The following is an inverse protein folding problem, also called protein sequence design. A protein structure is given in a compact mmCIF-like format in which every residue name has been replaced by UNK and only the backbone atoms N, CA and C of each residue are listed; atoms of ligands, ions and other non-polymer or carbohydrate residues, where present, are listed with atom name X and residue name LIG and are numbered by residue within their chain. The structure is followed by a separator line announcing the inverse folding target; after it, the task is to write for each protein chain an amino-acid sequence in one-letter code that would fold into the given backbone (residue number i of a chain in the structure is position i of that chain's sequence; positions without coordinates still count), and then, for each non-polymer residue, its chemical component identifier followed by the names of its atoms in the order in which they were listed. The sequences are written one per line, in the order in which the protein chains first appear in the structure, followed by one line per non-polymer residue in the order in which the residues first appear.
data_IF_832164396848
#
_entry.id   IF_832164396848
#
_cell.length_a   1.000
_cell.length_b   1.000
_cell.length_c   1.000
_cell.angle_alpha   90.00
_cell.angle_beta   90.00
_cell.angle_gamma   90.00
#
_symmetry.space_group_name_H-M   'P 1'
#
loop_
_entity.id
_entity.type
_entity.pdbx_description
1 polymer ?
#
# COMPACT_ATOMS: atom_id res chain seq x y z
N UNK A 1 -11.07 0.25 -12.70
CA UNK A 1 -10.82 1.59 -12.51
C UNK A 1 -9.79 2.55 -12.75
N UNK A 2 -9.29 3.72 -13.27
CA UNK A 2 -8.14 4.16 -13.03
C UNK A 2 -8.03 4.79 -11.11
N UNK A 3 -7.41 4.14 -10.26
CA UNK A 3 -6.82 5.40 -9.22
C UNK A 3 -5.83 6.05 -9.38
N UNK A 4 -6.14 6.88 -9.02
CA UNK A 4 -4.80 8.20 -8.55
C UNK A 4 -3.81 7.19 -7.53
N UNK A 5 -2.30 7.98 -7.47
CA UNK A 5 -1.88 7.29 -6.81
C UNK A 5 -1.80 7.91 -5.29
N UNK A 6 -2.42 9.25 -5.39
CA UNK A 6 -2.62 9.60 -3.82
C UNK A 6 -3.82 9.49 -3.20
N UNK A 7 -5.24 8.32 -4.04
CA UNK A 7 -6.12 8.02 -3.19
C UNK A 7 -5.69 6.37 -2.79
N UNK A 8 -4.82 5.56 -3.68
CA UNK A 8 -3.89 4.82 -3.16
C UNK A 8 -3.08 4.73 -1.25
N UNK A 9 -2.37 5.84 -1.47
CA UNK A 9 -1.47 6.64 -0.61
C UNK A 9 -2.70 6.39 0.81
N UNK A 10 -3.60 7.47 0.05
CA UNK A 10 -4.79 7.94 1.34
C UNK A 10 -5.47 6.72 2.01
N UNK A 11 -5.83 5.84 0.83
CA UNK A 11 -6.25 4.21 1.40
C UNK A 11 -5.33 3.38 2.16
N UNK A 12 -3.93 3.55 2.12
CA UNK A 12 -2.76 2.60 3.34
C UNK A 12 -2.75 3.51 4.37
N UNK A 13 -2.62 4.39 4.38
CA UNK A 13 -2.64 5.64 5.46
C UNK A 13 -3.84 5.39 6.83
N UNK A 14 -5.08 5.69 6.03
CA UNK A 14 -6.15 5.38 6.67
C UNK A 14 -6.21 4.29 7.34
N UNK A 15 -6.02 2.87 6.68
CA UNK A 15 -5.78 1.64 7.42
C UNK A 15 -4.60 1.63 7.83
N UNK A 16 -3.36 2.26 8.02
CA UNK A 16 -2.10 1.89 8.48
C UNK A 16 -1.89 3.71 9.03
N UNK A 17 -2.15 4.47 10.16
CA UNK A 17 -1.91 5.03 10.60
C UNK A 17 -0.34 5.80 10.63
N UNK A 18 0.66 5.00 10.61
CA UNK A 18 1.77 4.56 11.32
C UNK A 18 3.03 4.55 9.89
N UNK A 19 2.44 3.90 8.94
CA UNK A 19 2.62 3.91 7.67
C UNK A 19 3.67 4.51 6.94
N UNK A 20 4.55 4.32 6.66
CA UNK A 20 5.13 5.18 5.00
C UNK A 20 5.21 4.55 4.38
N UNK A 21 4.30 5.13 2.97
CA UNK A 21 3.98 4.85 2.03
C UNK A 21 4.46 5.37 0.97
N UNK A 22 4.98 4.41 0.01
CA UNK A 22 5.27 5.15 -1.65
C UNK A 22 4.90 4.66 -2.92
N UNK A 23 3.48 5.04 -3.61
CA UNK A 23 2.98 4.16 -4.69
C UNK A 23 3.99 5.04 -6.01
N UNK A 24 3.98 4.08 -6.78
CA UNK A 24 4.62 3.88 -8.40
C UNK A 24 3.65 3.36 -9.41
N UNK A 25 3.09 4.13 -10.60
CA UNK A 25 2.98 3.05 -11.81
C UNK A 25 3.99 2.88 -11.95
N UNK A 26 3.76 1.49 -12.82
CA UNK A 26 4.57 0.41 -13.39
C UNK A 26 4.66 0.60 -14.44
N UNK A 27 3.40 0.32 -14.75
CA UNK A 27 2.58 0.75 -16.37
C UNK A 27 2.50 2.33 -17.32
N UNK A 28 2.26 3.03 -16.75
CA UNK A 28 1.48 4.46 -16.93
C UNK A 28 0.19 4.67 -17.20
N UNK A 29 -0.58 3.38 -16.96
CA UNK A 29 -2.01 2.83 -17.68
C UNK A 29 -3.01 3.00 -16.52
N UNK A 30 -2.68 3.80 -15.03
CA UNK A 30 -3.66 4.03 -14.17
C UNK A 30 -4.12 3.21 -13.63
N UNK A 31 -3.51 1.92 -13.55
CA UNK A 31 -4.04 0.39 -13.33
C UNK A 31 -2.95 -0.59 -12.95
N UNK A 32 -1.92 -0.50 -13.34
CA UNK A 32 -1.12 -1.38 -12.47
C UNK A 32 0.17 -0.68 -11.63
N UNK A 33 0.17 -0.68 -10.71
CA UNK A 33 1.43 0.13 -8.90
C UNK A 33 1.91 -1.04 -8.75
N UNK A 34 3.22 -0.29 -8.11
CA UNK A 34 4.04 -0.91 -6.58
C UNK A 34 3.37 -0.16 -5.64
N UNK A 35 3.29 -0.89 -4.08
CA UNK A 35 3.40 -0.29 -2.97
C UNK A 35 4.45 -0.35 -2.60
N UNK A 36 5.70 0.32 -1.63
CA UNK A 36 6.24 -0.15 -0.62
C UNK A 36 5.44 0.37 0.73
N UNK A 37 5.05 -0.36 1.47
CA UNK A 37 4.59 -0.14 2.71
C UNK A 37 5.65 -0.01 3.66
N UNK A 38 6.11 0.47 4.69
CA UNK A 38 7.02 0.64 6.18
C UNK A 38 6.18 0.67 7.28
N UNK A 39 5.88 -0.16 8.08
CA UNK A 39 5.24 0.05 9.13
C UNK A 39 5.58 -0.65 10.40
N UNK A 40 5.73 -0.32 11.88
CA UNK A 40 5.80 -1.27 12.77
C UNK A 40 4.78 -2.19 13.13
N UNK A 41 3.81 -2.51 12.83
CA UNK A 41 2.73 -3.40 13.00
C UNK A 41 2.95 -4.87 11.77
N UNK A 42 4.21 -4.48 11.09
CA UNK A 42 4.86 -5.80 10.17
C UNK A 42 5.40 -6.49 10.71
N UNK A 43 5.95 -5.85 12.30
CA UNK A 43 6.67 -6.63 13.00
C UNK A 43 6.17 -8.09 13.50
N UNK A 44 6.97 -9.14 13.02
CA UNK A 44 7.26 -10.40 13.00
C UNK A 44 5.70 -11.29 12.33
N UNK A 45 5.53 -10.30 11.01
CA UNK A 45 4.38 -11.23 10.41
C UNK A 45 5.44 -11.58 9.08
N UNK A 46 4.45 -12.99 8.83
CA UNK A 46 5.01 -13.52 7.11
C UNK A 46 4.75 -12.07 6.30
N UNK A 47 5.34 -12.12 5.06
CA UNK A 47 4.87 -11.68 3.90
C UNK A 47 3.84 -11.46 3.69
N UNK A 48 2.65 -13.45 3.59
CA UNK A 48 1.66 -13.17 3.12
C UNK A 48 0.60 -12.14 4.35
N UNK A 49 1.39 -12.29 5.48
CA UNK A 49 0.21 -11.56 6.91
C UNK A 49 0.40 -10.08 6.71
N UNK A 50 1.49 -9.77 6.15
CA UNK A 50 1.44 -8.15 5.74
C UNK A 50 0.67 -7.58 4.56
N UNK A 51 0.75 -8.19 3.43
CA UNK A 51 0.01 -8.63 2.19
C UNK A 51 -1.81 -8.44 2.94
N UNK A 52 -2.48 -8.87 3.58
CA UNK A 52 -3.67 -9.55 4.18
C UNK A 52 -3.85 -8.29 4.95
N UNK A 53 -3.24 -7.97 5.70
CA UNK A 53 -3.14 -6.46 6.27
C UNK A 53 -3.42 -4.93 5.82
N UNK A 54 -2.83 -4.97 4.52
CA UNK A 54 -2.94 -4.05 3.67
C UNK A 54 -4.14 -4.08 3.04
N UNK A 55 -4.84 -5.02 2.66
CA UNK A 55 -6.21 -5.69 2.09
C UNK A 55 -7.68 -5.53 2.70
N UNK A 56 -7.06 -5.47 4.17
CA UNK A 56 -8.30 -5.12 5.18
C UNK A 56 -9.13 -4.17 4.76
#
# INVERSE_FOLDING_TARGET
MAMSLAEIETMIREALPDAKVEVRDLAGDGNHYAATVVSPSFAGKSRVQQHQIVYA
#
